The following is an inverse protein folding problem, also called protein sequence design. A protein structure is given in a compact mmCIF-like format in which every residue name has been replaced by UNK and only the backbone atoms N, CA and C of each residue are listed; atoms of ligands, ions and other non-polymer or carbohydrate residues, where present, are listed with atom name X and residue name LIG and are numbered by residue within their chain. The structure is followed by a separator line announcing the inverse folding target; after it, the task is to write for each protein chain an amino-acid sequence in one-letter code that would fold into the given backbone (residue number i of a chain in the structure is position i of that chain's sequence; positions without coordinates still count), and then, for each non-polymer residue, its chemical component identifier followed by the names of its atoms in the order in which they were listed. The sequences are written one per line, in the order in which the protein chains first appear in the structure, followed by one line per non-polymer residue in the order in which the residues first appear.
data_IF_639713486873
#
_entry.id   IF_639713486873
#
_cell.length_a   1.000
_cell.length_b   1.000
_cell.length_c   1.000
_cell.angle_alpha   90.00
_cell.angle_beta   90.00
_cell.angle_gamma   90.00
#
_symmetry.space_group_name_H-M   'P 1'
#
loop_
_entity.id
_entity.type
_entity.pdbx_description
1 polymer ?
#
# COMPACT_ATOMS: atom_id res chain seq x y z
N UNK A 1 -46.55 -36.49 -7.96
CA UNK A 1 -46.83 -35.57 -8.05
C UNK A 1 -45.79 -34.48 -6.23
N UNK A 2 -44.70 -34.11 -6.26
CA UNK A 2 -44.22 -33.89 -5.41
C UNK A 2 -43.81 -32.63 -5.99
N UNK A 3 -43.84 -31.20 -5.88
CA UNK A 3 -43.58 -29.84 -5.31
C UNK A 3 -42.20 -29.66 -5.07
N UNK A 4 -41.21 -29.26 -5.30
CA UNK A 4 -39.91 -28.48 -5.12
C UNK A 4 -40.65 -27.41 -4.90
N UNK A 5 -40.61 -26.45 -3.94
CA UNK A 5 -40.47 -25.62 -3.19
C UNK A 5 -39.16 -24.93 -3.39
N UNK A 6 -39.24 -23.88 -4.48
CA UNK A 6 -37.82 -23.00 -4.50
C UNK A 6 -37.68 -22.19 -3.57
N UNK A 7 -36.58 -22.27 -3.09
CA UNK A 7 -36.02 -21.88 -1.64
C UNK A 7 -35.28 -20.64 -2.38
N UNK A 8 -35.54 -19.11 -2.00
CA UNK A 8 -35.08 -18.15 -2.55
C UNK A 8 -33.41 -18.28 -2.01
N UNK A 9 -32.71 -17.93 -2.71
CA UNK A 9 -30.79 -17.79 -2.83
C UNK A 9 -31.18 -16.81 -2.47
N UNK A 10 -30.85 -16.20 -0.99
CA UNK A 10 -30.26 -15.19 -0.46
C UNK A 10 -29.29 -14.43 -0.58
N UNK A 11 -29.34 -13.56 -1.80
CA UNK A 11 -28.27 -13.18 -2.09
C UNK A 11 -27.65 -11.93 -0.90
N UNK A 12 -26.60 -12.50 -0.37
CA UNK A 12 -26.44 -12.44 0.77
C UNK A 12 -24.77 -11.36 0.02
N UNK A 13 -25.73 -9.82 -0.03
CA UNK A 13 -24.69 -9.10 -0.49
C UNK A 13 -23.21 -9.08 0.72
N UNK A 14 -22.13 -9.38 0.54
CA UNK A 14 -20.94 -9.61 1.27
C UNK A 14 -20.80 -8.09 1.48
N UNK A 15 -21.09 -7.40 2.96
CA UNK A 15 -20.62 -6.37 3.48
C UNK A 15 -19.50 -6.42 3.62
N UNK A 16 -19.01 -4.99 3.18
CA UNK A 16 -17.44 -4.87 3.22
C UNK A 16 -17.29 -4.89 4.35
N UNK A 17 -15.83 -5.64 4.71
CA UNK A 17 -15.25 -5.24 5.98
C UNK A 17 -14.46 -3.96 5.80
N UNK A 18 -14.70 -3.33 7.12
CA UNK A 18 -14.34 -1.64 7.35
C UNK A 18 -13.59 -2.16 8.48
N UNK A 19 -13.39 -3.11 9.34
CA UNK A 19 -11.98 -3.50 10.30
C UNK A 19 -10.77 -2.52 9.65
N UNK A 20 -10.59 -0.99 10.88
CA UNK A 20 -9.23 -0.76 10.96
C UNK A 20 -8.36 -1.37 10.42
N UNK A 21 -7.66 -2.17 10.04
CA UNK A 21 -6.04 -2.58 10.31
C UNK A 21 -5.21 -2.32 8.51
N UNK A 22 -4.35 -3.28 8.90
CA UNK A 22 -3.04 -3.39 7.95
C UNK A 22 -3.64 -4.80 6.70
N UNK A 23 -3.80 -4.72 5.06
CA UNK A 23 -4.16 -5.49 4.51
C UNK A 23 -2.98 -5.84 3.53
N UNK A 24 -1.60 -5.40 3.88
CA UNK A 24 -1.01 -5.45 3.01
C UNK A 24 0.58 -5.00 2.98
N UNK A 25 1.53 -4.69 2.39
CA UNK A 25 2.75 -4.26 2.02
C UNK A 25 1.82 -3.61 0.50
N UNK A 26 2.30 -2.13 0.54
CA UNK A 26 2.01 -1.02 -0.22
C UNK A 26 3.34 -0.62 -1.09
N UNK A 27 4.69 -0.88 -0.57
CA UNK A 27 5.67 0.20 -0.83
C UNK A 27 6.59 -0.21 -0.09
N UNK A 28 7.70 -0.61 -0.35
CA UNK A 28 9.26 -0.74 -0.09
C UNK A 28 10.12 0.62 -0.88
N UNK A 29 10.47 1.53 0.21
CA UNK A 29 11.13 2.23 0.04
C UNK A 29 12.51 2.71 0.72
N UNK A 30 13.66 2.97 0.05
CA UNK A 30 14.76 2.43 0.35
C UNK A 30 15.73 4.12 -0.23
N UNK A 31 17.17 4.26 0.59
CA UNK A 31 18.11 5.11 -0.24
C UNK A 31 18.70 4.52 -0.72
N UNK A 32 19.39 5.26 -1.62
CA UNK A 32 20.04 4.88 -2.75
C UNK A 32 20.94 6.22 -3.36
N UNK A 33 22.83 5.68 -3.64
CA UNK A 33 23.40 7.05 -3.95
C UNK A 33 22.75 7.20 -5.51
N UNK A 34 22.35 6.25 -6.12
CA UNK A 34 22.10 7.01 -7.47
C UNK A 34 20.75 5.91 -7.79
N UNK A 35 19.86 6.59 -7.96
CA UNK A 35 18.45 5.52 -7.62
C UNK A 35 18.22 5.31 -9.67
N UNK A 36 18.87 6.23 -10.40
CA UNK A 36 18.52 5.84 -11.38
C UNK A 36 19.34 4.49 -12.09
N UNK A 37 20.35 4.58 -11.68
CA UNK A 37 21.53 3.71 -11.85
C UNK A 37 21.12 2.38 -11.43
N UNK A 38 20.68 2.46 -10.37
CA UNK A 38 19.63 1.08 -9.31
C UNK A 38 18.47 0.67 -9.88
N UNK A 39 17.75 1.84 -10.41
CA UNK A 39 16.39 0.56 -10.73
C UNK A 39 16.82 0.43 -12.58
N UNK A 40 18.04 0.72 -13.18
CA UNK A 40 18.52 0.25 -14.04
C UNK A 40 19.15 -1.26 -14.12
N UNK A 41 19.72 -1.13 -13.20
CA UNK A 41 20.49 -2.69 -12.57
C UNK A 41 19.59 -3.77 -12.08
N UNK A 42 18.64 -3.77 -11.24
CA UNK A 42 17.46 -4.19 -11.65
C UNK A 42 16.36 -4.70 -12.37
N UNK A 43 16.13 -3.50 -13.38
CA UNK A 43 15.37 -4.03 -14.30
C UNK A 43 16.38 -5.10 -15.40
N UNK A 44 17.40 -4.34 -15.58
CA UNK A 44 18.42 -5.34 -16.69
C UNK A 44 18.29 -6.84 -15.85
N UNK A 45 19.06 -6.98 -14.46
CA UNK A 45 19.39 -8.62 -14.21
C UNK A 45 18.04 -8.97 -13.60
N UNK A 46 17.57 -8.54 -12.57
CA UNK A 46 16.11 -8.94 -12.05
C UNK A 46 14.81 -8.70 -12.93
N UNK A 47 14.93 -8.72 -13.73
CA UNK A 47 13.88 -8.01 -14.90
C UNK A 47 12.29 -7.63 -14.32
N UNK A 48 12.68 -6.33 -13.22
CA UNK A 48 11.67 -5.67 -12.82
C UNK A 48 10.85 -4.82 -14.12
N UNK A 49 9.67 -4.26 -14.09
CA UNK A 49 9.51 -3.62 -15.09
C UNK A 49 9.50 -1.99 -14.65
N UNK A 50 10.49 -1.24 -14.71
CA UNK A 50 11.06 -0.15 -14.39
C UNK A 50 10.63 0.89 -14.77
N UNK A 51 10.13 1.94 -13.91
CA UNK A 51 9.60 3.36 -14.63
C UNK A 51 10.40 4.62 -13.96
N UNK A 52 9.98 5.70 -13.84
CA UNK A 52 11.03 6.84 -13.63
C UNK A 52 10.57 6.27 -11.96
N UNK A 53 10.09 5.99 -11.00
CA UNK A 53 9.98 5.96 -10.01
C UNK A 53 10.11 4.81 -9.03
N UNK A 54 10.62 3.41 -10.04
CA UNK A 54 10.63 2.29 -9.44
C UNK A 54 9.95 1.28 -10.26
N UNK A 55 9.24 0.34 -9.28
CA UNK A 55 8.88 -0.64 -10.03
C UNK A 55 7.45 -0.77 -9.48
N UNK A 56 6.43 -1.21 -10.43
CA UNK A 56 4.76 -1.10 -9.16
C UNK A 56 4.92 -2.70 -9.64
N UNK A 57 4.47 -3.70 -8.38
CA UNK A 57 4.41 -5.43 -8.36
C UNK A 57 2.86 -5.15 -8.24
N UNK A 58 2.49 -5.89 -8.68
CA UNK A 58 1.06 -6.35 -9.13
C UNK A 58 1.13 -7.69 -8.14
N UNK A 59 -0.30 -7.49 -7.37
CA UNK A 59 -0.38 -8.47 -6.82
C UNK A 59 -2.17 -9.00 -6.61
N UNK A 60 -2.36 -9.97 -5.68
CA UNK A 60 -4.07 -10.23 -5.63
C UNK A 60 -3.81 -10.01 -3.84
N UNK A 61 -5.46 -9.14 -3.25
CA UNK A 61 -5.51 -9.19 -2.22
C UNK A 61 -6.26 -11.01 -1.91
N UNK A 62 -5.46 -11.09 -0.60
CA UNK A 62 -5.65 -12.73 -0.09
C UNK A 62 -7.20 -12.67 0.02
N UNK A 63 -8.05 -11.82 0.40
CA UNK A 63 -9.33 -11.99 1.05
C UNK A 63 -10.02 -11.47 -0.35
N UNK A 64 -10.01 -10.94 -1.05
CA UNK A 64 -10.56 -10.66 -2.23
C UNK A 64 -9.73 -10.69 -3.34
N UNK A 65 -9.61 -12.05 -3.82
CA UNK A 65 -8.27 -12.21 -5.03
C UNK A 65 -8.92 -11.98 -6.50
N UNK A 66 -10.24 -11.18 -6.40
CA UNK A 66 -10.63 -10.39 -7.79
C UNK A 66 -10.24 -9.31 -7.97
N UNK A 67 -9.66 -8.51 -6.71
CA UNK A 67 -8.78 -7.22 -6.52
C UNK A 67 -7.55 -7.28 -6.74
N UNK A 68 -7.05 -6.56 -7.73
CA UNK A 68 -5.63 -6.12 -8.45
C UNK A 68 -4.97 -5.32 -7.55
N UNK A 69 -3.98 -5.41 -6.54
CA UNK A 69 -3.54 -4.41 -5.41
C UNK A 69 -2.11 -4.13 -6.14
N UNK A 70 -1.50 -3.22 -6.02
CA UNK A 70 -0.17 -2.82 -6.52
C UNK A 70 0.85 -2.14 -4.84
N UNK A 71 2.42 -2.99 -5.33
CA UNK A 71 3.23 -2.36 -4.39
C UNK A 71 4.27 -1.69 -5.00
N UNK A 72 4.66 -0.36 -4.41
CA UNK A 72 5.79 0.35 -5.27
C UNK A 72 6.90 0.24 -4.74
N UNK A 73 7.82 -1.05 -5.20
CA UNK A 73 9.45 -1.05 -4.95
C UNK A 73 10.37 0.67 -5.74
N UNK A 74 10.42 1.63 -4.55
CA UNK A 74 11.48 2.46 -4.70
C UNK A 74 12.31 3.05 -4.20
N UNK A 75 13.59 3.31 -5.18
CA UNK A 75 14.92 3.59 -4.43
C UNK A 75 14.87 5.67 -4.63
N UNK A 76 15.00 6.02 -3.15
CA UNK A 76 15.31 7.43 -3.24
C UNK A 76 16.43 7.65 -3.26
N UNK A 77 16.62 9.47 -3.11
CA UNK A 77 17.82 9.78 -2.90
C UNK A 77 18.31 9.43 -1.63
N UNK A 78 19.79 9.67 -1.91
CA UNK A 78 20.45 9.30 -0.19
C UNK A 78 20.50 10.00 0.73
N UNK A 79 20.08 11.27 0.20
CA UNK A 79 19.49 12.70 0.74
C UNK A 79 18.13 13.13 1.18
N UNK A 80 17.63 12.12 0.65
CA UNK A 80 15.87 12.42 0.99
C UNK A 80 15.53 12.37 2.60
N UNK A 81 14.92 14.07 2.64
CA UNK A 81 14.43 13.73 3.67
C UNK A 81 12.76 13.70 4.30
N UNK A 82 12.29 12.70 3.01
CA UNK A 82 11.00 11.70 3.13
C UNK A 82 11.12 10.66 4.40
N UNK A 83 12.06 9.99 4.81
CA UNK A 83 12.15 9.13 5.91
C UNK A 83 12.04 9.81 7.30
N UNK A 84 12.52 11.27 7.31
CA UNK A 84 12.43 12.07 8.54
C UNK A 84 11.49 11.97 9.20
N UNK A 85 10.99 11.68 10.74
CA UNK A 85 12.57 11.80 11.59
C UNK A 85 13.18 10.50 12.04
N UNK A 86 12.88 9.46 11.10
CA UNK A 86 13.83 8.22 11.25
C UNK A 86 15.28 8.53 10.67
N UNK A 87 16.06 7.88 10.98
CA UNK A 87 17.03 7.93 10.48
C UNK A 87 17.51 6.47 9.55
N UNK A 88 16.74 5.84 9.44
CA UNK A 88 16.99 4.06 8.95
C UNK A 88 16.85 4.59 7.34
N UNK A 89 17.37 3.57 6.50
CA UNK A 89 18.18 3.69 5.14
C UNK A 89 16.59 3.05 4.56
N UNK A 90 15.42 2.70 4.84
CA UNK A 90 14.76 2.60 4.11
C UNK A 90 12.78 3.26 5.00
N UNK A 91 11.88 2.79 4.25
CA UNK A 91 10.62 3.25 4.81
C UNK A 91 9.71 1.81 4.41
N UNK A 92 8.57 1.25 5.26
CA UNK A 92 7.78 0.43 4.30
C UNK A 92 6.41 0.79 4.10
N UNK A 93 5.84 1.22 3.11
CA UNK A 93 4.29 1.50 3.19
C UNK A 93 3.46 0.33 3.34
N UNK A 94 2.49 0.49 4.44
CA UNK A 94 1.40 -0.46 4.92
C UNK A 94 0.39 -0.12 3.73
N UNK A 95 -0.47 -0.85 3.03
CA UNK A 95 -1.74 -0.69 2.78
C UNK A 95 -2.78 -1.19 4.08
N UNK A 96 -3.58 -0.42 3.94
CA UNK A 96 -4.65 0.14 5.30
C UNK A 96 -5.93 -0.42 4.89
N UNK A 97 -7.33 -0.45 5.43
CA UNK A 97 -8.07 -0.33 5.19
C UNK A 97 -9.18 0.73 6.20
N UNK A 98 -10.00 1.74 6.26
CA UNK A 98 -10.25 2.84 7.36
C UNK A 98 -9.18 3.23 7.94
N UNK A 99 -8.90 4.31 7.37
CA UNK A 99 -7.28 4.60 7.78
C UNK A 99 -8.10 5.98 8.99
N UNK A 100 -8.64 6.75 8.70
CA UNK A 100 -9.02 7.59 9.81
C UNK A 100 -9.52 7.00 11.09
N UNK A 101 -10.64 5.70 10.98
CA UNK A 101 -10.89 4.83 12.32
C UNK A 101 -9.40 4.51 12.81
N UNK A 102 -8.30 3.74 11.86
CA UNK A 102 -6.79 3.16 12.02
C UNK A 102 -6.56 4.27 13.08
N UNK A 103 -6.00 5.74 12.51
CA UNK A 103 -5.48 6.61 13.19
C UNK A 103 -6.38 6.88 14.40
N UNK A 104 -7.49 6.89 14.98
CA UNK A 104 -7.77 7.41 15.78
C UNK A 104 -7.73 6.19 17.08
N UNK A 105 -7.49 4.84 16.37
CA UNK A 105 -7.12 3.66 17.29
C UNK A 105 -5.82 3.84 18.10
N UNK A 106 -4.79 4.35 16.72
CA UNK A 106 -3.21 4.44 16.62
C UNK A 106 -3.66 5.61 18.13
N UNK A 107 -3.96 6.76 17.86
CA UNK A 107 -4.15 8.14 18.55
C UNK A 107 -4.02 7.56 20.16
N UNK A 108 -5.52 6.86 20.32
CA UNK A 108 -5.53 5.89 21.77
C UNK A 108 -4.89 5.59 21.85
N UNK A 109 -3.89 4.58 21.68
CA UNK A 109 -2.79 3.62 21.71
C UNK A 109 -1.36 4.43 22.09
N UNK A 110 -1.82 5.27 22.08
CA UNK A 110 -0.49 6.27 22.22
C UNK A 110 1.20 6.36 21.24
N UNK A 111 0.51 6.15 19.94
CA UNK A 111 1.21 6.21 18.76
C UNK A 111 1.68 7.30 18.57
N UNK A 112 3.00 7.19 18.22
CA UNK A 112 3.20 9.20 17.42
C UNK A 112 2.63 9.08 15.91
N UNK A 113 1.86 9.86 15.57
CA UNK A 113 1.40 10.06 14.18
C UNK A 113 2.49 11.51 13.65
N UNK A 114 2.76 11.05 13.04
CA UNK A 114 3.89 12.33 12.41
C UNK A 114 2.93 13.51 11.55
N UNK A 115 2.14 13.52 10.92
CA UNK A 115 1.33 14.11 9.96
C UNK A 115 0.25 14.11 10.27
N UNK A 116 -0.44 14.95 9.34
CA UNK A 116 -2.94 14.65 8.60
C UNK A 116 -2.33 13.50 7.95
N UNK A 117 -3.55 13.23 7.77
CA UNK A 117 -4.18 12.46 6.43
C UNK A 117 -4.00 13.20 5.45
N UNK A 118 -3.95 12.79 3.93
CA UNK A 118 -3.75 13.86 3.05
C UNK A 118 -4.28 12.79 2.05
N UNK A 119 -5.12 13.45 1.09
CA UNK A 119 -6.30 12.55 0.14
C UNK A 119 -5.69 12.93 -0.86
N UNK A 120 -5.22 11.79 -1.79
CA UNK A 120 -4.83 11.95 -3.41
C UNK A 120 -5.77 11.15 -4.46
N UNK A 121 -5.79 11.39 -5.25
CA UNK A 121 -6.45 10.75 -6.30
C UNK A 121 -6.58 9.03 -6.37
N UNK A 122 -5.19 8.60 -5.62
CA UNK A 122 -4.56 6.96 -5.64
C UNK A 122 -5.21 6.59 -4.02
N UNK A 123 -5.59 7.97 -3.56
CA UNK A 123 -5.81 6.93 -2.01
C UNK A 123 -5.29 8.33 -0.81
N UNK A 124 -5.29 7.89 0.41
CA UNK A 124 -5.12 8.58 1.58
C UNK A 124 -4.12 7.93 2.03
N UNK A 125 -3.43 8.98 2.72
CA UNK A 125 -1.82 8.53 3.23
C UNK A 125 -1.80 9.52 4.85
N UNK A 126 -1.16 8.61 5.72
CA UNK A 126 -0.06 9.11 6.99
C UNK A 126 0.70 8.44 7.26
N UNK A 127 1.57 9.22 8.01
CA UNK A 127 2.69 8.63 8.47
C UNK A 127 2.90 8.54 10.24
N UNK A 128 3.38 7.44 10.62
CA UNK A 128 3.49 6.71 12.26
C UNK A 128 5.03 6.72 12.23
N UNK A 129 4.96 6.57 13.74
CA UNK A 129 6.37 6.01 14.03
C UNK A 129 6.00 4.62 15.13
N UNK A 130 7.44 3.77 14.55
CA UNK A 130 7.23 2.50 15.27
C UNK A 130 7.66 2.28 16.89
N UNK A 131 7.97 1.53 17.74
CA UNK A 131 8.49 1.50 18.55
C UNK A 131 10.01 1.83 18.61
N UNK A 132 11.05 0.79 17.41
CA UNK A 132 12.08 0.62 16.91
C UNK A 132 12.96 2.47 15.98
N UNK A 133 11.71 3.13 16.00
CA UNK A 133 11.86 4.60 15.35
C UNK A 133 11.83 4.68 13.62
N UNK A 134 11.52 3.66 13.70
CA UNK A 134 10.77 3.24 12.00
C UNK A 134 9.78 4.10 11.48
N UNK A 135 10.13 5.48 10.73
CA UNK A 135 8.82 6.10 9.83
C UNK A 135 7.89 4.77 9.04
N UNK A 136 6.72 5.02 9.27
CA UNK A 136 5.50 3.95 8.29
C UNK A 136 4.50 4.93 7.86
N UNK A 137 4.69 4.38 6.44
CA UNK A 137 3.65 5.09 5.32
C UNK A 137 2.69 3.93 5.34
N UNK A 138 1.54 4.44 6.24
CA UNK A 138 -0.26 4.03 6.16
C UNK A 138 -0.55 4.57 4.58
N UNK A 139 -1.15 3.61 4.06
CA UNK A 139 -1.76 4.08 2.67
C UNK A 139 -3.10 3.53 2.53
N UNK A 140 -4.57 4.39 2.64
CA UNK A 140 -6.07 3.40 2.30
C UNK A 140 -6.15 3.63 0.62
N UNK A 141 -5.69 2.57 -0.28
CA UNK A 141 -5.66 2.70 -1.70
C UNK A 141 -6.61 2.70 -2.45
N UNK A 142 -6.72 3.50 -3.68
CA UNK A 142 -7.73 3.27 -4.76
C UNK A 142 -6.86 2.84 -5.78
N UNK A 143 -6.62 1.50 -5.79
CA UNK A 143 -6.37 0.58 -6.41
C UNK A 143 -7.03 0.47 -8.44
N UNK A 144 -7.87 0.97 -8.61
CA UNK A 144 -8.12 1.38 -10.00
C UNK A 144 -8.04 2.42 -10.32
N UNK A 145 -7.44 3.11 -9.71
CA UNK A 145 -6.47 4.30 -10.50
C UNK A 145 -5.34 3.94 -11.31
N UNK A 146 -4.64 3.00 -10.29
CA UNK A 146 -3.41 2.60 -11.06
C UNK A 146 -3.52 1.52 -12.13
N UNK A 147 -4.52 0.88 -12.17
CA UNK A 147 -5.34 0.08 -13.35
C UNK A 147 -5.59 0.72 -14.49
N UNK A 148 -6.45 2.29 -14.04
CA UNK A 148 -6.69 3.05 -15.42
C UNK A 148 -5.20 3.68 -16.14
N UNK A 149 -4.66 3.79 -15.53
CA UNK A 149 -3.37 4.46 -15.72
C UNK A 149 -2.47 3.66 -16.74
N UNK A 150 -2.61 2.55 -16.51
CA UNK A 150 -2.30 1.58 -16.68
C UNK A 150 -0.28 1.16 -16.95
N UNK A 151 0.10 0.69 -17.98
CA UNK A 151 1.13 0.54 -17.99
C UNK A 151 2.13 -1.15 -17.43
N UNK A 152 3.55 -1.24 -17.40
CA UNK A 152 3.86 -2.61 -17.29
C UNK A 152 4.29 -2.62 -15.97
N UNK A 153 4.39 -3.97 -15.16
CA UNK A 153 3.76 -3.67 -13.63
C UNK A 153 4.68 -5.16 -13.46
N UNK A 154 5.73 -5.40 -12.22
CA UNK A 154 6.30 -6.56 -11.83
C UNK A 154 5.37 -7.87 -11.55
N UNK A 155 5.57 -9.37 -12.07
CA UNK A 155 4.18 -9.57 -11.55
C UNK A 155 5.64 -10.94 -11.00
#
# INVERSE_FOLDING_TARGET
MKDKADTPEQNKSATKDTTPKVTGIGGIFFRSKNPKETREWYGKNLGLAINDFGSPFEFRNANRPEEINYLTWSPFEEETEYFAPSKKEFMINYRVQNIEALVKKLRKNGVTIVDDIEEFEYGKFVHIMDLEGNKIELWEPIDSVFTQMGGETTK
#
